data_IF_840082793908
#
_entry.id   IF_840082793908
#
_cell.length_a   1.000
_cell.length_b   1.000
_cell.length_c   1.000
_cell.angle_alpha   90.00
_cell.angle_beta   90.00
_cell.angle_gamma   90.00
#
_symmetry.space_group_name_H-M   'P 1'
#
loop_
_entity.id
_entity.type
_entity.pdbx_description
1 polymer ?
#
# COMPACT_ATOMS: atom_id res chain seq x y z
N UNK A 1 11.90 8.21 7.13
CA UNK A 1 11.05 8.69 6.04
C UNK A 1 12.02 9.05 5.23
N UNK A 2 12.03 8.70 4.00
CA UNK A 2 13.56 8.16 2.81
C UNK A 2 13.05 9.77 2.50
N UNK A 3 14.09 10.30 1.80
CA UNK A 3 14.72 11.46 1.58
C UNK A 3 14.29 11.34 0.03
N UNK A 4 13.93 10.32 -1.13
CA UNK A 4 12.97 10.84 -1.77
C UNK A 4 12.16 10.82 -1.89
N UNK A 5 11.00 10.87 -1.22
CA UNK A 5 10.10 11.14 -0.25
C UNK A 5 9.54 12.63 -0.18
N UNK A 6 10.57 13.17 0.68
CA UNK A 6 10.38 14.13 0.99
C UNK A 6 10.58 15.19 -0.25
N UNK A 7 11.56 15.15 -1.11
CA UNK A 7 12.23 16.05 -2.37
C UNK A 7 11.34 15.62 -3.54
N UNK A 8 11.03 14.53 -3.28
CA UNK A 8 10.48 13.96 -5.10
C UNK A 8 9.00 13.49 -5.23
N UNK A 9 8.52 13.10 -3.60
CA UNK A 9 7.14 13.05 -3.44
C UNK A 9 6.66 11.61 -3.29
N UNK A 10 5.41 10.95 -3.79
CA UNK A 10 5.55 9.43 -3.48
C UNK A 10 5.30 8.37 -4.31
N UNK A 11 5.36 9.07 -5.86
CA UNK A 11 5.01 8.41 -7.01
C UNK A 11 6.77 7.91 -7.26
N UNK A 12 7.60 8.92 -7.03
CA UNK A 12 9.22 8.03 -6.65
C UNK A 12 9.52 7.62 -6.08
N UNK A 13 9.32 7.66 -5.04
CA UNK A 13 9.23 6.92 -3.52
C UNK A 13 8.70 5.49 -3.71
N UNK A 14 7.57 5.21 -4.55
CA UNK A 14 6.73 4.56 -4.14
C UNK A 14 7.79 3.43 -5.08
N UNK A 15 8.26 3.65 -6.60
CA UNK A 15 8.79 3.54 -7.88
C UNK A 15 10.16 2.74 -7.02
N UNK A 16 10.69 3.77 -6.09
CA UNK A 16 11.83 3.33 -5.48
C UNK A 16 11.72 1.49 -4.70
N UNK A 17 11.04 1.85 -4.06
CA UNK A 17 10.53 0.65 -3.08
C UNK A 17 9.82 -0.43 -3.76
N UNK A 18 9.02 -0.09 -5.07
CA UNK A 18 8.88 -1.65 -5.97
C UNK A 18 9.96 -2.05 -6.67
N UNK A 19 11.59 -1.26 -6.95
CA UNK A 19 12.22 -1.76 -7.70
C UNK A 19 12.77 -3.13 -7.06
N UNK A 20 12.86 -2.52 -5.55
CA UNK A 20 13.19 -3.55 -4.31
C UNK A 20 12.65 -4.52 -3.84
N UNK A 21 11.23 -4.82 -4.94
CA UNK A 21 10.46 -6.49 -4.53
C UNK A 21 10.73 -7.59 -5.38
N UNK A 22 10.38 -9.09 -5.06
CA UNK A 22 10.86 -10.16 -5.75
C UNK A 22 10.54 -10.61 -7.04
N UNK A 23 9.38 -9.44 -6.92
CA UNK A 23 8.52 -9.77 -8.54
C UNK A 23 8.24 -8.33 -9.16
N UNK A 24 8.24 -8.34 -10.28
CA UNK A 24 7.79 -7.00 -11.23
C UNK A 24 6.16 -6.60 -10.50
N UNK A 25 6.72 -5.25 -10.39
CA UNK A 25 5.60 -4.03 -9.82
C UNK A 25 5.68 -2.99 -10.27
N UNK A 26 4.05 -2.97 -11.34
CA UNK A 26 4.06 -1.49 -11.79
C UNK A 26 3.28 -0.77 -11.25
N UNK A 27 3.64 0.11 -11.03
CA UNK A 27 3.13 1.55 -9.91
C UNK A 27 2.74 2.74 -10.84
N UNK A 28 1.23 2.83 -10.41
CA UNK A 28 0.37 3.74 -10.88
C UNK A 28 0.10 5.11 -10.05
N UNK A 29 0.75 6.50 -10.08
CA UNK A 29 -0.01 7.08 -8.96
C UNK A 29 -0.61 8.52 -9.78
N UNK A 30 -1.60 8.71 -9.61
CA UNK A 30 -2.74 9.67 -10.11
C UNK A 30 -3.40 10.72 -9.42
N UNK A 31 -2.25 11.57 -8.92
CA UNK A 31 -2.91 12.85 -7.83
C UNK A 31 -2.90 14.04 -8.39
N UNK A 32 -3.72 15.03 -7.66
CA UNK A 32 -4.19 16.21 -8.43
C UNK A 32 -2.85 16.98 -7.83
N UNK A 33 -2.25 16.78 -6.48
CA UNK A 33 -1.72 17.42 -5.55
C UNK A 33 -0.48 16.21 -4.68
N UNK A 34 0.39 16.72 -4.23
CA UNK A 34 1.22 16.37 -3.15
C UNK A 34 0.07 16.11 -2.17
N UNK A 35 -0.18 14.79 -1.26
CA UNK A 35 -0.95 15.33 -0.05
C UNK A 35 -0.32 16.01 0.87
N UNK A 36 -0.40 16.50 2.30
CA UNK A 36 0.12 16.75 3.29
C UNK A 36 1.49 15.72 4.00
N UNK A 37 2.59 16.38 4.15
CA UNK A 37 3.39 15.16 4.69
C UNK A 37 3.47 14.07 5.22
N UNK A 38 2.17 14.67 6.29
CA UNK A 38 2.15 13.46 7.37
C UNK A 38 1.08 12.35 6.77
N UNK A 39 0.87 12.44 5.76
CA UNK A 39 -0.41 11.40 4.95
C UNK A 39 0.80 11.06 4.06
N UNK A 40 1.15 11.30 3.16
CA UNK A 40 2.31 10.83 1.85
C UNK A 40 3.35 10.13 3.20
N UNK A 41 3.52 10.00 4.12
CA UNK A 41 4.12 9.14 5.11
C UNK A 41 3.78 8.07 4.92
N UNK A 42 2.89 8.12 6.03
CA UNK A 42 1.25 6.80 5.76
C UNK A 42 1.57 6.40 4.74
N UNK A 43 1.21 6.52 4.19
CA UNK A 43 1.13 5.64 2.56
C UNK A 43 1.86 6.00 2.31
N UNK A 44 3.39 5.80 2.46
CA UNK A 44 4.51 5.49 1.80
C UNK A 44 4.91 4.05 2.89
N UNK A 45 4.67 4.36 4.21
CA UNK A 45 4.84 3.01 5.00
C UNK A 45 4.15 1.93 4.83
N UNK A 46 2.51 2.47 4.33
CA UNK A 46 1.62 1.17 4.36
C UNK A 46 1.89 1.01 2.49
N UNK A 47 2.26 1.22 2.10
CA UNK A 47 3.05 0.69 0.34
C UNK A 47 3.78 -0.21 0.73
N UNK A 48 5.04 -0.10 1.41
CA UNK A 48 5.92 -0.33 1.62
C UNK A 48 5.93 -1.88 2.84
N UNK A 49 4.95 -1.81 3.15
CA UNK A 49 4.35 -3.15 4.25
C UNK A 49 3.67 -4.01 3.38
N UNK A 50 3.47 -3.52 2.62
CA UNK A 50 2.45 -4.32 1.45
C UNK A 50 3.15 -5.21 0.13
N UNK A 51 3.98 -4.38 0.16
CA UNK A 51 4.93 -5.08 -1.00
C UNK A 51 6.18 -6.06 -0.28
N UNK A 52 6.69 -5.99 0.85
CA UNK A 52 7.17 -6.93 1.71
C UNK A 52 6.23 -8.24 1.42
N UNK A 53 5.12 -7.71 2.29
CA UNK A 53 4.05 -9.07 2.33
C UNK A 53 4.49 -10.07 0.79
N UNK A 54 4.22 -9.07 -0.16
CA UNK A 54 4.04 -9.56 -1.48
C UNK A 54 5.38 -10.45 -1.97
N UNK A 55 6.21 -10.42 -1.16
CA UNK A 55 7.95 -10.64 -1.66
C UNK A 55 7.36 -11.63 -0.69
N UNK A 56 7.33 -11.79 0.50
CA UNK A 56 7.25 -12.44 1.44
C UNK A 56 6.38 -14.27 1.79
N UNK A 57 5.21 -13.85 0.63
CA UNK A 57 4.54 -14.52 1.28
C UNK A 57 3.56 -15.22 0.31
N UNK A 58 3.42 -14.40 -0.75
CA UNK A 58 2.32 -14.33 -1.91
C UNK A 58 2.78 -15.42 -2.99
N UNK A 59 4.11 -15.91 -2.79
CA UNK A 59 4.35 -16.54 -4.08
C UNK A 59 3.41 -15.98 -5.59
N UNK A 60 3.54 -14.77 -5.57
CA UNK A 60 3.37 -14.02 -6.94
C UNK A 60 4.27 -13.98 -8.11
N UNK A 61 3.90 -13.87 -9.05
CA UNK A 61 4.61 -13.22 -10.63
C UNK A 61 5.10 -11.98 -10.68
N UNK A 62 3.66 -11.27 -10.09
CA UNK A 62 3.80 -10.06 -10.56
C UNK A 62 3.14 -9.18 -9.30
N UNK A 63 2.98 -7.73 -9.20
CA UNK A 63 2.01 -7.00 -8.37
C UNK A 63 1.93 -5.76 -8.89
N UNK A 64 0.55 -5.14 -8.55
CA UNK A 64 0.35 -3.53 -8.93
C UNK A 64 0.55 -2.30 -7.66
N UNK A 65 0.71 -1.57 -7.81
CA UNK A 65 0.28 -0.46 -6.70
C UNK A 65 -0.39 0.53 -7.43
N UNK A 66 -1.50 1.08 -6.69
CA UNK A 66 -2.48 2.03 -7.65
C UNK A 66 -2.49 3.38 -6.55
N UNK A 67 -2.57 4.20 -6.61
CA UNK A 67 -2.91 5.35 -5.47
C UNK A 67 -3.58 6.37 -6.71
N UNK A 68 -4.57 7.24 -5.80
CA UNK A 68 -5.33 7.81 -6.21
C UNK A 68 -6.42 9.06 -5.27
N UNK A 69 -6.55 9.37 -5.95
CA UNK A 69 -8.02 10.30 -4.97
C UNK A 69 -9.43 10.38 -5.38
N UNK A 70 -10.00 9.91 -3.97
CA UNK A 70 -11.27 9.80 -4.14
C UNK A 70 -11.99 10.88 -3.05
N UNK A 71 -12.71 11.74 -3.61
CA UNK A 71 -12.90 12.64 -2.71
C UNK A 71 -11.99 13.20 -1.99
N UNK A 72 -12.48 13.35 -0.48
CA UNK A 72 -11.45 13.90 0.63
C UNK A 72 -10.82 12.58 0.96
N UNK A 73 -10.35 11.47 -0.13
CA UNK A 73 -9.92 10.24 0.52
C UNK A 73 -8.41 10.08 -0.26
N UNK A 74 -7.15 9.79 0.47
CA UNK A 74 -6.31 9.11 -0.45
C UNK A 74 -6.30 7.89 -0.38
N UNK A 75 -6.74 6.94 -1.36
CA UNK A 75 -6.33 5.52 -2.12
C UNK A 75 -5.46 4.88 -2.63
N UNK A 76 -5.24 3.95 -1.77
CA UNK A 76 -3.77 3.19 -2.05
C UNK A 76 -4.54 1.27 -2.12
N UNK A 77 -3.83 0.83 -3.45
CA UNK A 77 -4.16 -0.31 -3.55
C UNK A 77 -3.01 -1.20 -4.39
N UNK A 78 -2.94 -2.28 -3.02
CA UNK A 78 -1.54 -2.72 -3.73
C UNK A 78 -2.07 -4.59 -4.18
N UNK A 79 -2.30 -5.32 -5.09
CA UNK A 79 -2.65 -6.53 -5.73
C UNK A 79 -1.27 -6.88 -6.73
N UNK A 80 -1.46 -8.59 -6.49
CA UNK A 80 -0.89 -9.64 -6.48
C UNK A 80 -1.53 -10.66 -7.46
N UNK A 81 -0.94 -11.47 -7.85
CA UNK A 81 -1.65 -12.39 -8.63
C UNK A 81 -1.11 -14.26 -7.92
N UNK A 82 -0.88 -13.97 -6.52
CA UNK A 82 -0.39 -14.88 -5.91
C UNK A 82 -1.27 -16.02 -5.34
N UNK A 83 -1.15 -16.81 -4.62
CA UNK A 83 -1.75 -18.03 -3.89
C UNK A 83 -2.74 -17.48 -2.53
N UNK A 84 -3.04 -16.12 -2.47
CA UNK A 84 -4.13 -15.27 -1.89
C UNK A 84 -4.59 -16.43 -0.05
N UNK A 85 -5.29 -15.86 0.38
CA UNK A 85 -4.98 -16.61 1.58
C UNK A 85 -4.64 -15.70 2.82
N UNK A 86 -4.37 -13.97 2.63
CA UNK A 86 -4.10 -13.23 3.36
C UNK A 86 -5.05 -12.97 4.19
N UNK A 87 -5.14 -12.25 5.38
CA UNK A 87 -6.06 -11.60 6.07
C UNK A 87 -5.36 -11.31 7.63
N UNK A 88 -5.94 -10.33 7.94
CA UNK A 88 -6.05 -9.29 8.77
C UNK A 88 -6.27 -9.93 10.41
N UNK A 89 -6.21 -11.19 10.48
CA UNK A 89 -6.44 -11.54 12.00
C UNK A 89 -5.70 -11.12 13.15
N UNK A 90 -5.41 -11.23 14.50
CA UNK A 90 -4.92 -10.88 15.73
C UNK A 90 -3.63 -11.51 15.43
N UNK A 91 -2.77 -10.60 15.74
CA UNK A 91 -1.24 -11.00 15.91
C UNK A 91 -1.10 -11.11 14.05
N UNK A 92 -1.44 -11.18 13.29
CA UNK A 92 -1.04 -10.84 11.95
C UNK A 92 -0.39 -8.94 11.45
N UNK A 93 0.63 -9.26 10.36
CA UNK A 93 1.17 -7.95 10.16
C UNK A 93 0.26 -7.03 9.31
N UNK A 94 -0.87 -8.05 9.05
CA UNK A 94 -2.03 -6.63 7.89
C UNK A 94 -3.18 -6.69 9.37
N UNK A 95 -2.87 -6.81 10.63
CA UNK A 95 -3.72 -6.80 11.79
C UNK A 95 -2.77 -5.52 12.02
N UNK A 96 -1.84 -5.24 12.42
CA UNK A 96 -1.07 -4.11 12.91
C UNK A 96 -0.72 -2.90 12.17
N UNK A 97 -0.68 -3.54 11.16
CA UNK A 97 -1.29 -2.25 9.81
C UNK A 97 -2.59 -1.38 9.74
N UNK A 98 -3.58 -2.49 9.89
CA UNK A 98 -4.78 -1.46 10.39
C UNK A 98 -5.10 -1.41 11.38
N UNK A 99 -4.23 -1.31 12.69
CA UNK A 99 -4.27 -0.28 13.75
C UNK A 99 -3.77 0.60 13.45
N UNK A 100 -2.89 0.80 12.63
CA UNK A 100 -2.08 2.37 12.36
C UNK A 100 -2.53 2.51 11.59
N UNK A 101 -3.57 2.15 10.78
CA UNK A 101 -4.27 3.11 10.13
C UNK A 101 -5.46 3.53 10.45
N UNK A 102 -6.23 2.92 11.37
CA UNK A 102 -7.16 3.27 11.92
C UNK A 102 -7.24 4.23 12.98
N UNK A 103 -5.49 4.84 13.57
CA UNK A 103 -5.37 5.94 14.56
C UNK A 103 -5.64 7.01 14.01
N UNK A 104 -5.26 6.90 12.31
CA UNK A 104 -5.27 8.49 11.44
C UNK A 104 -7.00 8.29 11.02
N UNK A 105 -8.09 7.67 11.54
CA UNK A 105 -8.77 7.48 10.53
C UNK A 105 -8.94 6.85 9.02
N UNK A 106 -7.62 6.06 8.92
CA UNK A 106 -7.59 5.52 7.88
C UNK A 106 -8.63 3.69 7.91
N UNK A 107 -9.21 2.98 6.90
CA UNK A 107 -9.01 1.69 6.65
C UNK A 107 -8.70 0.76 5.82
N UNK A 108 -8.16 -0.21 6.03
CA UNK A 108 -8.05 -1.28 5.14
C UNK A 108 -8.97 -2.42 5.32
N UNK A 109 -8.60 -2.93 4.28
CA UNK A 109 -9.55 -3.88 3.80
C UNK A 109 -9.15 -4.83 2.49
N UNK A 110 -9.04 -6.33 3.32
CA UNK A 110 -7.79 -7.15 2.46
C UNK A 110 -9.18 -7.78 2.01
N UNK A 111 -8.61 -8.18 0.23
CA UNK A 111 -9.92 -9.48 0.03
C UNK A 111 -8.80 -10.40 -0.89
N UNK A 112 -8.54 -11.08 -0.22
CA UNK A 112 -7.73 -12.25 -0.49
C UNK A 112 -8.16 -14.02 -0.33
N UNK A 113 -8.76 -14.09 -1.70
CA UNK A 113 -9.21 -15.72 -1.45
C UNK A 113 -8.35 -16.85 -1.75
N UNK A 114 -8.78 -17.79 -0.51
CA UNK A 114 -8.08 -18.81 -1.26
C UNK A 114 -8.04 -18.97 -2.91
N UNK A 115 -6.66 -19.61 -3.12
CA UNK A 115 -6.15 -19.45 -4.64
C UNK A 115 -5.72 -18.11 -5.24
N UNK A 116 -5.75 -17.24 -4.64
CA UNK A 116 -6.04 -15.72 -5.06
C UNK A 116 -6.73 -15.43 -5.63
N UNK A 117 -6.73 -13.53 -6.18
CA UNK A 117 -5.48 -12.62 -6.09
C UNK A 117 -5.31 -12.41 -4.62
N UNK A 118 -4.97 -11.65 -4.53
CA UNK A 118 -4.88 -10.70 -3.43
C UNK A 118 -4.49 -9.30 -3.78
N UNK A 119 -5.83 -8.48 -3.07
CA UNK A 119 -6.49 -7.08 -3.32
C UNK A 119 -6.32 -6.31 -2.06
N UNK A 120 -5.54 -5.34 -1.72
CA UNK A 120 -5.42 -4.98 -0.90
C UNK A 120 -5.42 -3.22 -0.93
N UNK A 121 -6.56 -2.57 -0.31
CA UNK A 121 -7.34 -1.32 -0.42
C UNK A 121 -6.89 -0.63 0.93
N UNK A 122 -6.24 0.39 1.02
CA UNK A 122 -6.39 1.29 2.15
C UNK A 122 -6.42 2.66 1.66
N UNK A 123 -7.53 3.48 3.01
CA UNK A 123 -7.99 4.76 2.54
C UNK A 123 -7.31 5.82 3.51
N UNK A 124 -7.19 6.70 3.52
CA UNK A 124 -6.46 7.94 4.16
C UNK A 124 -6.97 9.05 4.14
N UNK A 125 -7.37 10.08 5.32
CA UNK A 125 -7.89 11.36 4.57
C UNK A 125 -6.95 12.00 4.19
N UNK A 126 -7.26 13.09 3.37
CA UNK A 126 -6.31 13.21 2.46
C UNK A 126 -5.62 14.63 3.08
N UNK A 127 -6.29 15.07 3.97
CA UNK A 127 -5.21 15.58 5.24
C UNK A 127 -5.55 15.25 6.44
N UNK A 128 -4.84 15.50 7.21
CA UNK A 128 -4.54 15.28 8.71
C UNK A 128 -5.45 15.89 9.59
#
# INVERSE_FOLDING_TARGET
HPAVLTDRGLDAALSSVASRCTVPVQVEVDLPARPVPAIEGIAYYTVSELLQNVSKHSGASRASVDVWRAGDRLMLQVGDNGRGGADATAGSGLAGLAERLDAVDGILVVDSPRGGPTTITAELPWRA
#
